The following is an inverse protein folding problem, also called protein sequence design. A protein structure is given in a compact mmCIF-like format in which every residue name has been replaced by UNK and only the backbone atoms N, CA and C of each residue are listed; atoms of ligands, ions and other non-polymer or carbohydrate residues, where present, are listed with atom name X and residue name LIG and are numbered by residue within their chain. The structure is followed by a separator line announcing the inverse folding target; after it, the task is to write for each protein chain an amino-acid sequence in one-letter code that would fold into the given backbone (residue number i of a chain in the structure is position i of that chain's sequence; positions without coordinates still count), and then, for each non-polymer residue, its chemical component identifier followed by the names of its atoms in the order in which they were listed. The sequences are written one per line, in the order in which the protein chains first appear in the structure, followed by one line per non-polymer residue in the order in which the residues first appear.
data_IF_499158356688
#
_entry.id   IF_499158356688
#
_cell.length_a   1.000
_cell.length_b   1.000
_cell.length_c   1.000
_cell.angle_alpha   90.00
_cell.angle_beta   90.00
_cell.angle_gamma   90.00
#
_symmetry.space_group_name_H-M   'P 1'
#
loop_
_entity.id
_entity.type
_entity.pdbx_description
1 polymer ?
#
# COMPACT_ATOMS: atom_id res chain seq x y z
N UNK A 1 -1.37 5.83 11.29
CA UNK A 1 0.09 4.78 10.19
C UNK A 1 0.80 4.71 11.79
N UNK A 2 1.29 3.11 11.41
CA UNK A 2 2.11 2.57 12.42
C UNK A 2 3.53 2.79 11.59
N UNK A 3 4.03 3.88 12.52
CA UNK A 3 5.82 4.15 12.19
C UNK A 3 6.57 3.07 13.21
N UNK A 4 7.26 2.07 12.63
CA UNK A 4 8.06 1.53 13.10
C UNK A 4 9.24 1.63 12.49
N UNK A 5 10.24 2.85 13.31
CA UNK A 5 11.44 3.44 13.10
C UNK A 5 12.70 2.62 12.81
N UNK A 6 12.71 1.65 12.25
CA UNK A 6 13.61 0.30 11.91
C UNK A 6 14.08 0.86 10.56
N UNK A 7 15.09 1.05 10.20
CA UNK A 7 15.91 1.42 9.13
C UNK A 7 16.72 0.39 7.86
N UNK A 8 16.30 -0.93 8.96
CA UNK A 8 17.29 -1.96 8.37
C UNK A 8 16.29 -2.75 7.89
N UNK A 9 16.68 -3.08 6.56
CA UNK A 9 15.95 -4.12 5.54
C UNK A 9 15.97 -5.85 6.58
N UNK A 10 15.61 -6.41 7.78
CA UNK A 10 15.52 -7.19 8.56
C UNK A 10 14.38 -7.80 8.86
N UNK A 11 13.60 -8.22 7.90
CA UNK A 11 12.51 -8.79 8.17
C UNK A 11 12.11 -9.82 9.85
N UNK A 12 13.37 -10.15 10.18
CA UNK A 12 13.57 -11.08 11.47
C UNK A 12 13.60 -10.52 12.34
N UNK A 13 13.85 -9.36 12.65
CA UNK A 13 14.46 -8.08 13.65
C UNK A 13 12.66 -6.95 13.73
N UNK A 14 12.06 -7.09 13.05
CA UNK A 14 10.95 -5.57 12.97
C UNK A 14 9.85 -6.61 13.26
N UNK A 15 8.85 -5.50 14.46
CA UNK A 15 7.22 -6.15 14.36
C UNK A 15 6.86 -6.05 13.43
N UNK A 16 6.02 -7.12 13.43
CA UNK A 16 4.59 -7.14 12.41
C UNK A 16 3.66 -8.04 12.92
N UNK A 17 2.83 -7.63 12.14
CA UNK A 17 1.24 -7.32 13.07
C UNK A 17 0.41 -8.10 12.24
N UNK A 18 -0.93 -8.72 12.80
CA UNK A 18 -1.95 -9.25 11.63
C UNK A 18 -2.84 -8.14 12.53
N UNK A 19 -3.28 -7.75 11.83
CA UNK A 19 -4.53 -6.53 12.38
C UNK A 19 -5.82 -6.86 12.25
N UNK A 20 -6.36 -7.11 13.33
CA UNK A 20 -7.61 -7.28 13.34
C UNK A 20 -8.61 -6.02 13.61
N UNK A 21 -9.97 -5.91 12.69
CA UNK A 21 -10.93 -4.63 12.98
C UNK A 21 -12.19 -5.35 13.72
N UNK A 22 -12.83 -4.80 15.06
CA UNK A 22 -13.59 -5.76 15.37
C UNK A 22 -13.97 -6.71 15.66
N UNK A 23 -12.78 -7.31 15.88
CA UNK A 23 -12.00 -8.84 15.63
C UNK A 23 -11.92 -9.71 14.47
N UNK A 24 -12.20 -8.98 13.62
CA UNK A 24 -11.99 -9.54 11.75
C UNK A 24 -10.74 -9.34 11.48
N UNK A 25 -9.72 -10.23 10.77
CA UNK A 25 -8.86 -10.18 10.22
C UNK A 25 -9.25 -9.11 9.00
N UNK A 26 -7.99 -8.03 9.18
CA UNK A 26 -8.36 -7.21 7.50
C UNK A 26 -6.66 -7.39 6.75
N UNK A 27 -5.76 -6.78 7.69
CA UNK A 27 -4.66 -7.05 6.64
C UNK A 27 -3.08 -7.28 7.65
N UNK A 28 -1.87 -7.35 7.21
CA UNK A 28 -0.81 -7.56 7.76
C UNK A 28 -0.51 -6.04 8.03
N UNK A 29 -0.02 -5.51 8.92
CA UNK A 29 1.09 -4.53 9.13
C UNK A 29 2.56 -4.79 9.32
N UNK A 30 3.69 -3.76 8.26
CA UNK A 30 4.52 -4.31 8.92
C UNK A 30 5.43 -2.81 8.57
N UNK A 31 6.75 -2.84 8.28
CA UNK A 31 7.65 -1.25 8.01
C UNK A 31 6.95 -0.86 5.97
N UNK A 32 6.43 -1.79 5.31
CA UNK A 32 6.03 -1.29 4.29
C UNK A 32 4.29 -1.33 4.06
N UNK A 33 3.70 -1.80 5.02
CA UNK A 33 2.22 -1.68 5.28
C UNK A 33 1.70 -1.42 5.93
N UNK A 34 2.19 0.27 6.30
CA UNK A 34 1.67 0.63 7.51
C UNK A 34 0.51 1.65 8.20
N UNK A 35 -0.57 1.67 6.71
CA UNK A 35 -1.52 2.20 7.19
C UNK A 35 -2.53 0.93 6.74
N UNK A 36 -3.58 1.06 7.53
CA UNK A 36 -4.59 0.54 8.30
C UNK A 36 -6.37 1.07 7.71
N UNK A 37 -7.00 0.87 6.89
CA UNK A 37 -7.94 1.63 6.51
C UNK A 37 -9.16 1.24 7.83
N UNK A 38 -9.54 2.35 8.35
CA UNK A 38 -10.10 2.03 9.30
C UNK A 38 -11.56 2.14 9.74
N UNK A 39 -12.17 2.82 8.89
CA UNK A 39 -13.86 3.46 7.92
C UNK A 39 -13.64 4.11 6.62
N UNK A 40 -14.07 3.80 6.08
CA UNK A 40 -14.47 4.38 4.55
C UNK A 40 -15.28 6.09 4.91
N UNK A 41 -15.66 6.16 5.74
CA UNK A 41 -17.26 6.99 6.06
C UNK A 41 -17.51 7.11 7.54
N UNK A 42 -16.40 7.69 8.35
CA UNK A 42 -16.23 7.62 9.83
C UNK A 42 -17.49 8.20 10.56
N UNK A 43 -18.44 8.03 11.40
CA UNK A 43 -19.69 8.87 11.94
C UNK A 43 -19.37 9.19 13.31
N UNK A 44 -19.95 10.33 13.50
CA UNK A 44 -19.33 10.94 15.11
C UNK A 44 -20.07 9.66 16.25
N UNK A 45 -19.28 9.20 17.14
CA UNK A 45 -19.57 8.38 18.32
C UNK A 45 -18.63 6.89 17.54
N UNK A 46 -19.06 6.92 16.25
CA UNK A 46 -18.90 5.25 16.25
C UNK A 46 -17.45 4.74 16.75
N UNK A 47 -17.26 3.58 17.54
CA UNK A 47 -16.18 2.91 18.25
C UNK A 47 -15.57 2.10 17.46
N UNK A 48 -14.25 2.02 16.60
CA UNK A 48 -13.91 0.70 16.43
C UNK A 48 -12.63 0.08 16.85
N UNK A 49 -12.89 -1.22 17.23
CA UNK A 49 -11.43 -2.07 18.19
C UNK A 49 -10.57 -2.45 17.39
N UNK A 50 -9.37 -1.83 17.29
CA UNK A 50 -8.28 -2.38 16.84
C UNK A 50 -7.14 -3.27 17.37
N UNK A 51 -7.50 -4.56 17.43
CA UNK A 51 -6.33 -5.14 17.62
C UNK A 51 -4.79 -5.76 17.06
N UNK A 52 -4.02 -6.23 17.15
CA UNK A 52 -2.76 -6.05 16.92
C UNK A 52 -2.19 -7.14 17.51
N UNK A 53 -2.21 -8.47 16.66
CA UNK A 53 -1.18 -9.59 17.14
C UNK A 53 -0.15 -9.02 16.56
N UNK A 54 1.03 -9.15 17.52
CA UNK A 54 2.38 -9.08 17.13
C UNK A 54 3.08 -9.82 17.22
N UNK A 55 3.99 -9.98 16.12
CA UNK A 55 5.12 -10.73 16.24
C UNK A 55 6.41 -10.03 16.15
N UNK A 56 7.65 -11.06 16.94
CA UNK A 56 8.84 -10.33 16.18
C UNK A 56 9.84 -12.06 16.50
N UNK A 57 10.67 -11.49 15.54
CA UNK A 57 11.58 -12.79 15.39
C UNK A 57 12.16 -12.88 16.99
N UNK A 58 13.67 -13.65 16.38
CA UNK A 58 14.52 -14.04 17.76
C UNK A 58 14.95 -13.46 18.45
N UNK A 59 14.91 -12.24 17.73
CA UNK A 59 15.36 -11.04 18.45
C UNK A 59 14.57 -10.24 19.64
N UNK A 60 14.91 -10.39 21.06
CA UNK A 60 14.30 -9.54 21.72
C UNK A 60 14.38 -7.93 21.81
N UNK A 61 14.47 -6.97 21.00
CA UNK A 61 14.33 -5.41 21.33
C UNK A 61 13.11 -5.01 21.44
N UNK A 62 13.55 -4.18 22.41
CA UNK A 62 12.46 -3.26 23.05
C UNK A 62 11.83 -2.41 21.48
N UNK A 63 10.99 -2.84 21.51
CA UNK A 63 9.85 -2.07 20.21
C UNK A 63 9.07 -0.96 21.25
N UNK A 64 8.89 0.29 20.45
CA UNK A 64 7.92 1.45 20.64
C UNK A 64 6.45 1.10 19.34
N UNK A 65 5.03 0.88 19.60
CA UNK A 65 4.59 0.70 18.83
C UNK A 65 3.70 2.79 18.60
N UNK A 66 4.05 3.28 17.51
CA UNK A 66 3.37 4.42 17.15
C UNK A 66 2.27 4.72 16.36
N UNK A 67 0.90 4.88 16.57
CA UNK A 67 0.25 4.89 16.15
C UNK A 67 -0.71 5.93 16.00
N UNK A 68 -1.24 6.75 14.70
CA UNK A 68 -1.91 7.74 14.35
C UNK A 68 -3.44 7.61 13.95
N UNK A 69 -4.38 8.47 14.61
CA UNK A 69 -5.33 8.07 13.40
C UNK A 69 -5.34 9.21 12.83
N UNK A 70 -5.71 8.73 11.50
CA UNK A 70 -5.41 10.59 9.96
C UNK A 70 -7.14 10.22 9.49
N UNK A 71 -7.50 11.18 9.00
CA UNK A 71 -8.47 11.65 8.04
C UNK A 71 -7.21 11.69 6.60
N UNK A 72 -8.25 10.75 5.97
CA UNK A 72 -7.32 11.00 4.46
C UNK A 72 -7.99 11.66 3.30
N UNK A 73 -7.57 12.36 2.34
CA UNK A 73 -8.71 13.00 1.36
C UNK A 73 -7.91 12.32 0.42
N UNK A 74 -9.02 11.23 -0.48
CA UNK A 74 -8.77 10.47 -1.28
C UNK A 74 -8.20 11.18 -2.45
N UNK A 75 -8.42 12.26 -3.05
CA UNK A 75 -8.49 13.07 -4.27
C UNK A 75 -6.50 13.58 -4.19
N UNK A 76 -6.68 13.82 -3.13
CA UNK A 76 -4.94 14.38 -2.33
C UNK A 76 -4.11 13.28 -2.33
N UNK A 77 -4.53 11.89 -1.77
CA UNK A 77 -3.82 11.09 -1.96
C UNK A 77 -3.53 10.53 -3.42
N UNK A 78 -3.87 10.91 -4.54
CA UNK A 78 -4.34 10.16 -5.64
C UNK A 78 -3.68 11.47 -6.55
N UNK A 79 -3.26 12.33 -6.54
CA UNK A 79 -2.61 13.65 -6.82
C UNK A 79 -1.18 13.18 -6.11
N UNK A 80 -1.40 12.87 -4.68
CA UNK A 80 0.41 12.58 -4.22
C UNK A 80 1.19 11.45 -5.62
N UNK A 81 -0.02 10.64 -5.76
CA UNK A 81 0.95 9.72 -6.66
C UNK A 81 1.02 9.51 -8.25
N UNK A 82 0.07 10.59 -8.50
CA UNK A 82 0.20 10.96 -9.88
C UNK A 82 1.41 11.56 -10.36
N UNK A 83 1.77 12.63 -9.22
CA UNK A 83 3.17 13.14 -8.94
C UNK A 83 4.11 12.18 -8.58
N UNK A 84 4.16 11.68 -7.89
CA UNK A 84 5.19 10.91 -7.25
C UNK A 84 5.87 9.87 -8.22
N UNK A 85 5.36 9.00 -8.88
CA UNK A 85 5.33 7.76 -9.84
C UNK A 85 5.85 8.28 -10.82
N UNK A 86 5.49 9.24 -11.68
CA UNK A 86 6.37 9.79 -12.85
C UNK A 86 7.66 10.60 -12.25
N UNK A 87 7.72 11.21 -11.19
CA UNK A 87 8.94 11.36 -10.69
C UNK A 87 10.08 10.68 -10.33
N UNK A 88 9.40 9.49 -9.84
CA UNK A 88 10.65 8.53 -9.67
C UNK A 88 11.23 6.99 -10.91
N UNK A 89 9.94 7.39 -11.97
CA UNK A 89 10.27 6.76 -13.00
C UNK A 89 11.61 8.01 -14.03
N UNK A 90 11.72 8.94 -13.52
CA UNK A 90 12.53 9.93 -13.80
C UNK A 90 13.88 9.28 -13.82
N UNK A 91 13.87 9.00 -12.80
CA UNK A 91 15.17 8.64 -12.00
C UNK A 91 16.34 7.44 -12.81
N UNK A 92 15.06 7.21 -13.52
CA UNK A 92 15.72 5.82 -14.08
C UNK A 92 15.82 6.68 -16.20
N UNK A 93 15.44 7.44 -16.17
CA UNK A 93 15.74 7.77 -17.29
C UNK A 93 16.71 8.82 -17.69
N UNK A 94 17.22 9.05 -18.59
CA UNK A 94 18.37 10.58 -18.92
C UNK A 94 17.80 11.56 -18.87
N UNK A 95 18.15 12.40 -17.83
CA UNK A 95 17.81 13.64 -17.36
C UNK A 95 17.56 14.50 -18.20
N UNK A 96 19.05 14.73 -19.14
CA UNK A 96 19.05 15.19 -20.37
C UNK A 96 17.78 15.20 -21.51
N UNK A 97 17.43 13.65 -21.38
CA UNK A 97 16.31 13.47 -22.96
C UNK A 97 14.81 14.48 -22.62
N UNK A 98 14.62 14.36 -23.79
CA UNK A 98 13.39 15.60 -24.01
C UNK A 98 12.15 14.82 -23.36
N UNK A 99 11.87 13.66 -23.33
CA UNK A 99 11.09 12.55 -22.17
C UNK A 99 11.25 13.21 -20.83
N UNK A 100 12.19 13.65 -19.96
CA UNK A 100 12.28 13.45 -18.84
C UNK A 100 11.83 15.00 -18.46
N UNK A 101 12.06 16.10 -19.46
CA UNK A 101 11.96 17.46 -19.28
C UNK A 101 10.72 17.53 -19.97
N UNK A 102 9.63 16.91 -20.24
CA UNK A 102 8.51 16.96 -20.79
C UNK A 102 7.34 16.52 -19.79
N UNK A 103 8.10 15.96 -18.96
CA UNK A 103 7.40 14.91 -17.78
C UNK A 103 7.84 15.87 -16.49
N UNK A 104 8.86 16.87 -16.60
CA UNK A 104 9.41 17.54 -15.15
C UNK A 104 8.47 18.55 -15.50
N UNK A 105 8.27 19.53 -16.89
CA UNK A 105 7.48 20.41 -16.94
C UNK A 105 6.20 20.63 -16.76
N UNK A 106 5.33 19.25 -17.04
CA UNK A 106 4.00 18.84 -16.42
C UNK A 106 4.37 18.67 -15.17
N UNK A 107 5.23 18.11 -14.21
CA UNK A 107 4.78 18.11 -13.19
C UNK A 107 5.15 19.32 -12.25
N UNK A 108 5.62 20.32 -12.59
CA UNK A 108 5.77 21.55 -12.03
C UNK A 108 4.31 22.42 -12.73
N UNK A 109 3.84 22.45 -14.09
CA UNK A 109 2.94 23.07 -14.12
C UNK A 109 1.44 22.40 -13.11
N UNK A 110 1.28 21.16 -12.83
CA UNK A 110 0.49 20.62 -12.21
C UNK A 110 0.56 20.89 -10.87
N UNK A 111 1.98 21.33 -10.32
CA UNK A 111 1.66 21.73 -8.79
C UNK A 111 1.51 23.28 -8.92
N UNK A 112 1.67 23.86 -10.16
CA UNK A 112 1.43 25.85 -10.03
C UNK A 112 0.34 25.53 -10.16
N UNK A 113 -0.70 24.95 -10.72
CA UNK A 113 -2.07 24.91 -10.16
C UNK A 113 -2.75 24.75 -8.75
N UNK A 114 -1.88 24.59 -7.88
CA UNK A 114 -2.53 23.98 -6.36
C UNK A 114 -2.65 25.46 -5.40
N UNK A 115 -3.58 25.28 -5.09
CA UNK A 115 -3.70 26.64 -4.34
C UNK A 115 -3.62 26.85 -2.58
N UNK A 116 -2.42 27.01 -2.30
CA UNK A 116 -1.98 26.42 -1.19
C UNK A 116 -2.48 27.52 0.42
N UNK A 117 -2.89 28.28 -0.54
CA UNK A 117 -3.08 30.09 0.95
C UNK A 117 -4.01 29.81 1.73
N UNK A 118 -4.79 28.31 1.64
CA UNK A 118 -5.79 28.43 3.04
C UNK A 118 -5.73 26.71 2.39
N UNK A 119 -5.00 25.30 3.20
CA UNK A 119 -4.82 24.44 3.23
C UNK A 119 -6.26 23.62 3.67
N UNK A 120 -7.00 22.95 2.83
CA UNK A 120 -8.42 22.00 3.17
C UNK A 120 -9.17 22.71 2.54
N UNK A 121 -9.44 23.91 2.62
CA UNK A 121 -10.51 25.16 1.94
C UNK A 121 -10.85 24.59 0.51
N UNK A 122 -12.29 24.92 0.30
CA UNK A 122 -13.30 24.79 -0.87
C UNK A 122 -12.06 25.13 -2.14
N UNK A 123 -11.43 26.47 -2.01
CA UNK A 123 -10.69 26.39 -2.85
C UNK A 123 -9.61 25.54 -3.08
N UNK A 124 -8.75 24.94 -1.98
CA UNK A 124 -7.96 24.15 -2.12
C UNK A 124 -8.25 22.70 -2.92
N UNK A 125 -9.49 21.93 -2.50
CA UNK A 125 -9.76 21.07 -3.20
C UNK A 125 -10.24 21.55 -4.65
N UNK A 126 -10.79 22.22 -5.28
CA UNK A 126 -10.98 23.02 -6.33
C UNK A 126 -9.77 22.93 -7.16
N UNK A 127 -8.70 23.58 -6.58
CA UNK A 127 -7.64 23.34 -7.33
C UNK A 127 -6.66 21.83 -7.29
N UNK A 128 -6.92 21.06 -6.60
CA UNK A 128 -6.26 19.49 -6.57
C UNK A 128 -7.21 18.90 -7.98
N UNK A 129 -8.43 19.24 -7.93
CA UNK A 129 -9.44 18.99 -8.86
C UNK A 129 -8.51 18.78 -10.31
N UNK A 130 -8.19 20.08 -10.45
CA UNK A 130 -7.97 21.08 -11.59
C UNK A 130 -6.77 20.44 -12.12
N UNK A 131 -5.28 20.06 -10.83
CA UNK A 131 -4.47 19.83 -11.36
C UNK A 131 -4.10 18.18 -11.35
N UNK A 132 -5.52 17.32 -10.71
CA UNK A 132 -5.51 16.08 -11.54
C UNK A 132 -5.64 16.09 -12.94
N UNK A 133 -7.13 16.81 -13.13
CA UNK A 133 -7.32 16.59 -14.32
C UNK A 133 -6.45 17.05 -15.50
N UNK A 134 -5.39 18.11 -15.07
CA UNK A 134 -4.52 18.65 -16.13
C UNK A 134 -3.23 17.45 -16.36
N UNK A 135 -3.02 16.59 -14.83
CA UNK A 135 -1.66 15.54 -15.24
C UNK A 135 -1.80 14.49 -15.89
N UNK A 136 -3.52 13.67 -15.52
CA UNK A 136 -4.51 13.37 -16.22
C UNK A 136 -4.38 13.29 -17.84
N UNK A 137 -4.71 14.36 -18.20
CA UNK A 137 -4.41 15.19 -20.05
C UNK A 137 -3.27 15.29 -20.37
N UNK A 138 -2.37 15.92 -19.86
CA UNK A 138 -1.45 16.47 -20.10
C UNK A 138 0.26 15.23 -20.15
N UNK A 139 0.11 14.43 -18.56
CA UNK A 139 0.76 13.23 -18.74
C UNK A 139 0.58 11.94 -19.63
N UNK A 140 -0.90 11.49 -19.19
CA UNK A 140 -1.46 10.20 -18.98
C UNK A 140 -2.19 9.84 -20.77
N UNK A 141 -2.49 10.77 -21.69
CA UNK A 141 -3.40 10.90 -22.37
C UNK A 141 -2.14 11.91 -23.88
N UNK A 142 -1.58 12.65 -23.47
CA UNK A 142 -0.59 13.51 -24.42
C UNK A 142 0.44 13.11 -24.89
N UNK A 143 1.19 12.53 -23.37
CA UNK A 143 2.77 12.42 -23.67
C UNK A 143 2.92 11.20 -23.85
N UNK A 144 1.42 10.22 -23.37
CA UNK A 144 1.60 8.84 -23.55
C UNK A 144 2.24 8.18 -25.31
N UNK A 145 3.03 7.62 -25.04
CA UNK A 145 3.57 7.13 -26.39
C UNK A 145 2.90 5.92 -26.92
N UNK A 146 3.04 5.60 -28.12
CA UNK A 146 2.71 4.46 -28.88
C UNK A 146 2.64 3.17 -28.09
N UNK A 147 1.17 2.60 -27.59
CA UNK A 147 1.24 1.53 -26.73
C UNK A 147 1.64 0.55 -27.68
N UNK A 148 3.20 0.28 -28.31
CA UNK A 148 3.77 -1.06 -28.85
C UNK A 148 3.43 -2.36 -27.77
N UNK A 149 4.12 -1.88 -26.50
CA UNK A 149 4.37 -2.74 -25.50
C UNK A 149 3.27 -3.04 -24.04
N UNK A 150 2.89 -3.79 -24.06
CA UNK A 150 1.86 -4.51 -23.01
C UNK A 150 2.93 -5.13 -21.92
N UNK A 151 2.67 -4.37 -20.75
CA UNK A 151 3.75 -5.25 -19.95
C UNK A 151 2.27 -5.89 -18.82
N UNK A 152 1.97 -7.09 -18.86
CA UNK A 152 1.18 -7.65 -17.68
C UNK A 152 1.70 -8.21 -16.22
N UNK A 153 1.67 -7.05 -15.30
CA UNK A 153 2.08 -7.16 -14.05
C UNK A 153 1.34 -8.19 -13.07
N UNK A 154 1.96 -9.08 -12.54
CA UNK A 154 0.78 -10.24 -11.11
C UNK A 154 1.98 -10.06 -10.24
N UNK A 155 0.64 -9.70 -9.04
CA UNK A 155 1.63 -9.68 -7.71
C UNK A 155 2.02 -11.20 -7.28
N UNK A 156 2.81 -11.30 -6.47
CA UNK A 156 3.56 -12.38 -6.11
C UNK A 156 4.37 -11.74 -4.86
N UNK A 157 3.81 -12.85 -4.03
CA UNK A 157 5.08 -12.93 -2.75
C UNK A 157 5.45 -14.65 -2.95
N UNK A 158 7.08 -14.28 -2.57
CA UNK A 158 7.66 -15.50 -2.61
C UNK A 158 8.01 -15.91 -1.09
N UNK A 159 7.45 -16.85 -0.16
CA UNK A 159 7.83 -17.40 1.12
C UNK A 159 8.47 -18.58 0.95
N UNK A 160 9.55 -18.09 1.49
CA UNK A 160 10.77 -19.58 2.42
C UNK A 160 9.97 -19.94 3.25
N UNK A 161 9.98 -21.53 3.12
CA UNK A 161 8.71 -22.19 4.07
C UNK A 161 9.62 -22.28 5.69
N UNK A 162 11.10 -22.12 5.56
CA UNK A 162 11.93 -22.46 6.30
C UNK A 162 13.37 -21.48 5.75
N UNK A 163 14.01 -20.32 6.59
CA UNK A 163 15.34 -20.14 5.95
C UNK A 163 16.19 -19.71 7.19
N UNK A 164 16.26 -18.35 7.00
CA UNK A 164 17.10 -17.59 8.35
C UNK A 164 15.74 -17.66 9.55
N UNK A 165 14.51 -18.11 9.05
CA UNK A 165 13.09 -18.07 10.08
C UNK A 165 12.76 -19.29 10.30
N UNK A 166 11.89 -20.26 10.98
CA UNK A 166 11.19 -20.66 11.27
C UNK A 166 9.91 -21.21 10.65
N UNK A 167 9.65 -22.67 10.64
CA UNK A 167 8.16 -22.73 9.74
C UNK A 167 7.03 -22.00 10.82
N UNK A 168 7.15 -22.04 12.43
CA UNK A 168 6.18 -20.90 12.66
C UNK A 168 6.41 -19.60 12.57
N UNK A 169 7.41 -19.00 12.31
CA UNK A 169 6.97 -17.68 11.71
C UNK A 169 6.66 -17.52 9.97
N UNK A 170 7.09 -18.61 9.02
CA UNK A 170 6.63 -18.49 8.11
C UNK A 170 4.73 -18.75 7.84
N UNK A 171 4.30 -19.62 9.03
CA UNK A 171 2.86 -19.55 9.31
C UNK A 171 2.42 -18.05 9.65
N UNK A 172 2.85 -17.27 10.38
CA UNK A 172 2.32 -16.20 10.52
C UNK A 172 2.65 -15.22 9.30
N UNK A 173 3.57 -15.09 8.33
CA UNK A 173 3.98 -14.36 7.62
C UNK A 173 3.09 -14.44 6.47
N UNK A 174 2.61 -15.98 6.04
CA UNK A 174 1.62 -16.41 5.16
C UNK A 174 0.38 -15.35 5.38
N UNK A 175 -0.10 -15.70 6.68
CA UNK A 175 -1.32 -15.57 7.31
C UNK A 175 -1.78 -14.15 6.69
N UNK A 176 -0.41 -12.59 7.11
CA UNK A 176 -0.41 -11.42 6.94
C UNK A 176 -0.42 -11.12 5.75
N UNK A 177 0.38 -11.77 4.86
CA UNK A 177 0.59 -11.92 3.23
C UNK A 177 -0.54 -11.82 2.35
N UNK A 178 -1.72 -13.22 3.06
CA UNK A 178 -3.03 -12.97 2.11
C UNK A 178 -3.73 -12.09 3.11
N UNK A 179 -3.87 -11.57 4.27
CA UNK A 179 -4.50 -10.92 4.40
C UNK A 179 -4.32 -10.09 3.79
N UNK A 180 -2.98 -9.08 3.48
CA UNK A 180 -2.24 -7.81 2.88
C UNK A 180 -2.94 -8.15 1.51
N UNK A 181 -2.68 -8.93 0.69
CA UNK A 181 -3.57 -9.40 -0.81
C UNK A 181 -4.64 -9.09 -0.79
N UNK A 182 -5.57 -9.31 -0.10
CA UNK A 182 -7.05 -9.62 0.04
C UNK A 182 -7.27 -7.79 -0.05
N UNK A 183 -6.85 -7.58 0.85
CA UNK A 183 -7.09 -6.29 1.13
C UNK A 183 -6.48 -5.30 -0.06
N UNK A 184 -5.40 -5.50 -0.70
CA UNK A 184 -5.16 -4.53 -1.73
C UNK A 184 -6.45 -4.85 -2.88
N UNK A 185 -6.88 -6.00 -2.79
CA UNK A 185 -7.61 -6.23 -4.23
C UNK A 185 -9.08 -5.82 -4.31
N UNK A 186 -9.18 -5.48 -2.80
CA UNK A 186 -10.61 -4.16 -2.22
C UNK A 186 -10.32 -2.99 -2.65
N UNK A 187 -8.97 -2.41 -2.71
CA UNK A 187 -8.70 -0.97 -2.89
C UNK A 187 -8.29 -1.13 -4.34
N UNK A 188 -7.57 -1.62 -5.11
CA UNK A 188 -7.05 -2.12 -6.04
C UNK A 188 -8.33 -3.40 -7.10
N UNK A 189 -9.35 -2.93 -7.89
CA UNK A 189 -10.12 -4.06 -8.50
C UNK A 189 -9.05 -4.36 -9.60
N UNK A 190 -8.12 -3.83 -10.23
CA UNK A 190 -7.02 -4.45 -11.26
C UNK A 190 -6.45 -5.44 -10.70
N UNK A 191 -5.70 -4.79 -9.58
CA UNK A 191 -4.60 -5.97 -8.81
C UNK A 191 -5.44 -7.78 -9.03
N UNK A 192 -4.03 -8.72 -9.57
CA UNK A 192 -4.24 -9.96 -9.85
C UNK A 192 -3.01 -10.24 -8.63
N UNK A 193 -3.03 -11.20 -8.20
CA UNK A 193 -1.97 -12.06 -7.13
C UNK A 193 -1.98 -13.21 -7.70
N UNK A 194 -1.20 -14.16 -7.45
CA UNK A 194 -0.42 -15.62 -7.81
C UNK A 194 0.25 -15.87 -6.90
N UNK A 195 0.00 -17.07 -5.63
CA UNK A 195 0.69 -17.76 -5.28
C UNK A 195 1.03 -19.67 -5.35
N UNK A 196 2.49 -19.88 -5.78
CA UNK A 196 2.48 -21.50 -6.17
C UNK A 196 2.76 -22.30 -5.08
N UNK A 197 2.87 -21.83 -3.96
CA UNK A 197 2.85 -22.69 -2.60
C UNK A 197 2.18 -22.92 -1.74
N UNK A 198 1.62 -24.39 -1.76
CA UNK A 198 0.01 -24.72 -1.49
C UNK A 198 0.44 -24.94 0.02
N UNK A 199 0.98 -25.13 0.89
CA UNK A 199 1.89 -25.59 2.25
C UNK A 199 0.89 -24.22 2.64
N UNK A 200 1.26 -22.73 1.80
CA UNK A 200 1.04 -21.46 2.87
C UNK A 200 -0.59 -21.29 2.96
N UNK A 201 -0.93 -21.64 1.97
CA UNK A 201 -2.85 -21.78 2.14
C UNK A 201 -3.17 -23.01 3.54
N UNK A 202 -2.47 -23.97 3.06
CA UNK A 202 -2.64 -25.20 4.41
C UNK A 202 -2.64 -24.19 5.71
N UNK A 203 -1.27 -23.50 6.17
CA UNK A 203 -0.78 -22.60 7.04
C UNK A 203 -2.39 -21.75 7.18
N UNK A 204 -2.69 -21.17 6.40
CA UNK A 204 -3.81 -19.97 6.69
C UNK A 204 -4.98 -21.14 7.26
N UNK A 205 -5.52 -21.96 6.60
CA UNK A 205 -6.32 -22.97 6.67
C UNK A 205 -6.41 -23.72 8.07
N UNK A 206 -5.70 -23.47 8.24
CA UNK A 206 -5.36 -24.32 9.67
C UNK A 206 -5.87 -23.53 11.20
N UNK A 207 -5.24 -22.23 11.14
CA UNK A 207 -5.01 -21.32 11.55
C UNK A 207 -6.59 -19.85 11.52
N UNK A 208 -6.26 -19.29 10.16
CA UNK A 208 -7.24 -18.90 10.20
C UNK A 208 -8.25 -19.07 8.96
N UNK A 209 -9.51 -19.96 9.34
CA UNK A 209 -10.52 -20.35 8.45
C UNK A 209 -10.66 -19.72 7.81
N UNK A 210 -11.44 -18.48 8.16
CA UNK A 210 -12.29 -17.57 7.46
C UNK A 210 -11.20 -16.46 6.49
N UNK A 211 -10.23 -16.32 6.71
CA UNK A 211 -8.90 -16.39 5.67
C UNK A 211 -9.38 -17.11 4.80
N UNK A 212 -8.83 -17.97 4.93
CA UNK A 212 -9.06 -18.72 3.68
C UNK A 212 -10.33 -19.08 2.72
N UNK A 213 -11.58 -19.05 3.48
CA UNK A 213 -12.49 -19.08 2.40
C UNK A 213 -12.70 -17.95 1.87
N UNK A 214 -12.03 -16.40 2.07
CA UNK A 214 -12.00 -15.11 1.84
C UNK A 214 -11.28 -15.70 0.38
N UNK A 215 -10.04 -16.05 0.41
CA UNK A 215 -9.12 -16.80 -0.40
C UNK A 215 -9.96 -17.24 -1.47
N UNK A 216 -10.18 -18.35 -1.02
CA UNK A 216 -11.17 -19.00 -2.20
C UNK A 216 -12.21 -18.39 -3.21
N UNK A 217 -12.69 -17.69 -2.08
CA UNK A 217 -14.07 -16.54 -3.08
C UNK A 217 -13.23 -15.70 -4.16
N UNK A 218 -12.02 -15.44 -3.72
CA UNK A 218 -11.09 -14.10 -5.01
C UNK A 218 -10.73 -14.88 -5.51
N UNK A 219 -10.07 -16.63 -5.63
CA UNK A 219 -9.67 -17.13 -6.28
C UNK A 219 -10.39 -17.82 -7.69
#
# INVERSE_FOLDING_TARGET
RSRTQIEEWDDAKNPQFLVFLNGEVVQGADMNHREVLLSEAATAGETVTVDLQAYSGTLHPEFRLMADVEEVSQPVKDLYYDIQVPLWAMDRMDQEGKTAIDILTVLNDTISLLDLRDVYSDDFYRSVEAARAYIAKALYEDLAGDDTVIATCIGHTHIDVAWWWTVAQSREKAARSFATVLELMDEYPEYRFMSSQPVLYTFVKERYPELYEEIKRRA
#
